data_IF_756907820353
#
_entry.id   IF_756907820353
#
_cell.length_a   1.000
_cell.length_b   1.000
_cell.length_c   1.000
_cell.angle_alpha   90.00
_cell.angle_beta   90.00
_cell.angle_gamma   90.00
#
_symmetry.space_group_name_H-M   'P 1'
#
loop_
_entity.id
_entity.type
_entity.pdbx_description
1 polymer ?
#
# COMPACT_ATOMS: atom_id res chain seq x y z
N UNK A 1 -17.54 -3.73 -9.01
CA UNK A 1 -15.79 -3.43 -9.39
C UNK A 1 -15.60 -2.76 -8.18
N UNK A 2 -13.93 -3.14 -7.76
CA UNK A 2 -13.58 -2.19 -6.70
C UNK A 2 -13.25 -0.89 -7.67
N UNK A 3 -13.64 0.29 -6.75
CA UNK A 3 -12.90 1.60 -7.51
C UNK A 3 -11.59 1.87 -6.93
N UNK A 4 -10.82 2.30 -8.09
CA UNK A 4 -9.39 3.20 -7.64
C UNK A 4 -8.66 3.69 -6.46
N UNK A 5 -9.76 4.42 -5.70
CA UNK A 5 -9.91 5.10 -4.65
C UNK A 5 -9.98 4.00 -3.19
N UNK A 6 -10.36 2.93 -3.30
CA UNK A 6 -10.84 1.57 -2.61
C UNK A 6 -9.54 0.96 -2.23
N UNK A 7 -8.86 0.43 -3.26
CA UNK A 7 -7.52 -0.28 -2.92
C UNK A 7 -6.34 0.51 -1.70
N UNK A 8 -6.13 1.56 -2.31
CA UNK A 8 -5.68 2.46 -1.54
C UNK A 8 -5.60 3.01 -0.18
N UNK A 9 -7.51 3.23 0.07
CA UNK A 9 -7.99 3.10 1.19
C UNK A 9 -7.81 2.05 2.28
N UNK A 10 -8.33 0.47 1.45
CA UNK A 10 -8.36 -0.82 2.29
C UNK A 10 -6.80 -1.04 1.88
N UNK A 11 -5.68 -0.33 2.02
CA UNK A 11 -4.29 -1.15 1.84
C UNK A 11 -3.82 -0.01 3.18
N UNK A 12 -4.35 1.02 2.98
CA UNK A 12 -4.27 1.79 4.68
C UNK A 12 -4.48 1.37 5.97
N UNK A 13 -6.02 1.40 5.72
CA UNK A 13 -6.78 0.18 6.74
C UNK A 13 -5.85 -1.08 7.38
N UNK A 14 -5.47 -1.82 6.90
CA UNK A 14 -5.17 -3.09 6.81
C UNK A 14 -3.75 -2.90 7.81
N UNK A 15 -2.96 -1.55 7.27
CA UNK A 15 -2.20 -1.39 7.56
C UNK A 15 -1.42 -0.93 9.27
N UNK A 16 -2.93 0.30 9.49
CA UNK A 16 -3.30 1.17 10.37
C UNK A 16 -4.13 0.02 11.61
N UNK A 17 -4.84 -1.03 11.30
CA UNK A 17 -5.14 -2.01 12.28
C UNK A 17 -4.22 -2.90 12.15
N UNK A 18 -2.66 -3.18 12.02
CA UNK A 18 -1.94 -3.57 12.29
C UNK A 18 -0.39 -2.42 12.83
N UNK A 19 -1.21 -1.57 13.70
CA UNK A 19 -0.02 -0.50 13.76
C UNK A 19 0.82 -1.04 15.07
N UNK A 20 0.36 -2.05 15.98
CA UNK A 20 1.25 -2.48 16.82
C UNK A 20 1.79 -3.83 16.70
N UNK A 21 1.62 -4.37 15.18
CA UNK A 21 2.40 -5.80 14.49
C UNK A 21 2.05 -5.05 13.46
N UNK A 22 4.06 -4.52 12.95
CA UNK A 22 4.00 -4.12 11.68
C UNK A 22 4.14 -5.94 10.85
N UNK A 23 4.64 -6.91 11.42
CA UNK A 23 4.74 -8.11 10.66
C UNK A 23 3.31 -8.95 10.27
N UNK A 24 2.51 -8.83 11.16
CA UNK A 24 1.29 -9.21 10.73
C UNK A 24 0.21 -7.76 9.52
N UNK A 25 0.89 -7.08 9.73
CA UNK A 25 0.63 -5.79 9.02
C UNK A 25 1.48 -6.51 7.19
N UNK A 26 2.17 -6.52 7.54
CA UNK A 26 3.62 -6.80 6.20
C UNK A 26 2.64 -8.14 5.36
N UNK A 27 2.45 -9.03 6.55
CA UNK A 27 1.47 -10.31 5.86
C UNK A 27 0.54 -10.10 4.79
N UNK A 28 -0.64 -9.14 5.62
CA UNK A 28 -1.91 -8.73 4.63
C UNK A 28 -1.42 -7.57 3.86
N UNK A 29 -0.35 -6.96 3.71
CA UNK A 29 0.47 -6.29 3.12
C UNK A 29 0.38 -7.05 1.34
N UNK A 30 1.13 -8.51 1.85
CA UNK A 30 1.07 -9.46 0.66
C UNK A 30 0.40 -10.32 -0.13
N UNK A 31 -0.58 -10.32 1.28
CA UNK A 31 -2.00 -10.92 0.08
C UNK A 31 -2.68 -9.46 -0.54
N UNK A 32 -2.57 -8.48 -0.07
CA UNK A 32 -3.48 -8.00 -0.91
C UNK A 32 -2.72 -7.30 -2.61
N UNK A 33 -1.38 -7.60 -2.69
CA UNK A 33 -0.27 -7.40 -3.65
C UNK A 33 -1.09 -8.60 -4.57
N UNK A 34 -1.51 -10.25 -4.15
CA UNK A 34 -2.09 -11.54 -5.06
C UNK A 34 -3.34 -10.47 -5.36
N UNK A 35 -4.01 -9.90 -4.67
CA UNK A 35 -5.78 -9.61 -5.11
C UNK A 35 -5.82 -8.52 -5.74
N UNK A 36 -4.66 -7.35 -5.88
CA UNK A 36 -4.60 -6.18 -7.19
C UNK A 36 -3.95 -6.96 -8.07
N UNK A 37 -3.36 -7.89 -8.13
CA UNK A 37 -3.04 -8.02 -9.47
C UNK A 37 -3.60 -8.86 -10.22
N UNK A 38 -4.22 -10.39 -9.17
CA UNK A 38 -5.36 -10.78 -9.97
C UNK A 38 -6.20 -9.64 -10.45
N UNK A 39 -6.69 -8.38 -10.31
CA UNK A 39 -7.54 -7.51 -10.67
C UNK A 39 -7.32 -6.73 -11.58
N UNK A 40 -5.89 -6.50 -11.27
CA UNK A 40 -5.44 -6.09 -12.86
C UNK A 40 -5.14 -6.64 -13.69
N UNK A 41 -5.52 -7.79 -13.97
CA UNK A 41 -5.18 -9.44 -14.87
C UNK A 41 -6.86 -9.00 -15.55
N UNK A 42 -8.25 -8.69 -14.74
CA UNK A 42 -9.42 -8.35 -15.47
C UNK A 42 -10.08 -6.88 -15.71
N UNK A 43 -8.48 -5.97 -15.70
CA UNK A 43 -8.96 -4.29 -15.97
C UNK A 43 -9.58 -3.96 -14.86
N UNK A 44 -10.13 -4.16 -13.35
CA UNK A 44 -9.89 -3.82 -12.49
C UNK A 44 -9.68 -2.46 -12.04
N UNK A 45 -8.07 -2.86 -11.61
CA UNK A 45 -7.30 -2.02 -11.34
C UNK A 45 -6.24 -1.62 -12.59
N UNK A 46 -6.01 -0.85 -12.51
CA UNK A 46 -5.27 0.11 -14.09
C UNK A 46 -3.88 0.15 -13.72
N UNK A 47 -2.87 0.16 -14.47
CA UNK A 47 -1.44 -0.13 -14.72
C UNK A 47 -0.99 0.63 -13.43
N UNK A 48 -1.25 2.04 -13.96
CA UNK A 48 -0.84 3.27 -12.73
C UNK A 48 -1.36 3.40 -11.87
N UNK A 49 -2.39 2.67 -11.08
CA UNK A 49 -2.97 2.49 -9.73
C UNK A 49 -1.77 1.25 -9.50
N UNK A 50 -1.96 -0.16 -10.12
CA UNK A 50 -1.40 -1.02 -9.47
C UNK A 50 0.38 -0.52 -9.45
N UNK A 51 0.98 0.33 -10.44
CA UNK A 51 2.46 0.98 -10.35
C UNK A 51 2.52 1.59 -8.56
N UNK A 52 1.72 2.51 -8.26
CA UNK A 52 1.25 3.27 -6.97
C UNK A 52 0.87 2.71 -5.97
N UNK A 53 0.07 1.27 -6.08
CA UNK A 53 0.14 0.18 -4.48
C UNK A 53 1.61 -0.60 -4.75
N UNK A 54 2.15 -1.08 -5.80
CA UNK A 54 3.39 -1.79 -5.72
C UNK A 54 4.54 -0.93 -4.95
N UNK A 55 4.88 0.36 -5.74
CA UNK A 55 5.75 1.13 -4.44
C UNK A 55 5.25 1.18 -3.20
N UNK A 56 4.57 1.69 -2.58
CA UNK A 56 3.94 1.36 -1.38
C UNK A 56 4.01 -0.07 -0.24
N UNK A 57 3.99 -1.07 -1.12
CA UNK A 57 4.11 -2.01 -0.76
C UNK A 57 5.54 -2.43 -0.50
N UNK A 58 6.23 -1.89 -1.50
CA UNK A 58 7.62 -2.17 -1.11
C UNK A 58 8.12 -1.54 0.04
N UNK A 59 8.01 -0.18 -0.15
CA UNK A 59 8.19 0.40 1.36
C UNK A 59 7.71 -0.27 2.83
N UNK A 60 6.22 -0.45 3.10
CA UNK A 60 5.66 -1.03 4.11
C UNK A 60 6.27 -2.12 4.32
N UNK A 61 6.82 -3.10 3.31
CA UNK A 61 7.46 -5.07 3.13
C UNK A 61 8.61 -4.53 3.87
N UNK A 62 9.57 -3.64 3.57
CA UNK A 62 10.74 -3.61 3.77
C UNK A 62 10.95 -2.73 5.35
N UNK A 63 9.85 -2.15 5.71
CA UNK A 63 10.41 -1.35 6.93
C UNK A 63 9.97 -2.05 8.17
N UNK A 64 10.91 -1.65 9.32
CA UNK A 64 11.13 -1.93 10.37
C UNK A 64 10.04 -1.50 11.47
N UNK A 65 9.52 -1.59 12.83
CA UNK A 65 8.34 -1.50 13.54
C UNK A 65 8.43 0.31 13.56
N UNK A 66 9.41 0.79 13.36
CA UNK A 66 9.78 2.22 13.81
C UNK A 66 9.33 3.13 12.29
N UNK A 67 10.29 2.34 11.19
CA UNK A 67 9.43 3.36 10.31
C UNK A 67 8.15 2.72 9.64
N UNK A 68 7.66 1.39 9.96
CA UNK A 68 6.14 0.95 9.58
C UNK A 68 5.26 2.35 10.27
N UNK A 69 5.57 2.82 11.63
CA UNK A 69 4.70 3.58 12.10
C UNK A 69 4.81 5.40 11.33
N UNK A 70 6.17 5.85 10.72
CA UNK A 70 6.29 6.75 10.44
C UNK A 70 5.83 7.05 8.62
N UNK A 71 5.39 5.76 7.68
CA UNK A 71 4.92 5.25 6.76
C UNK A 71 3.06 5.44 7.16
N UNK A 72 2.67 4.89 8.42
CA UNK A 72 1.50 5.10 8.49
C UNK A 72 0.61 6.68 9.01
N UNK A 73 1.89 7.55 9.45
CA UNK A 73 1.50 8.75 9.72
C UNK A 73 2.07 9.56 8.69
N UNK A 74 2.57 9.43 7.33
CA UNK A 74 3.19 9.88 6.18
C UNK A 74 1.43 10.58 5.44
N UNK A 75 0.99 11.74 5.48
CA UNK A 75 -0.08 11.79 5.00
C UNK A 75 0.13 12.31 3.11
N UNK A 76 1.07 12.61 3.26
CA UNK A 76 1.59 12.34 1.84
C UNK A 76 2.00 10.62 0.73
N UNK A 77 2.53 9.68 1.89
CA UNK A 77 2.56 8.86 1.43
C UNK A 77 1.24 8.01 1.02
N UNK A 78 0.42 8.54 1.69
CA UNK A 78 -1.37 7.97 1.12
C UNK A 78 -2.12 8.67 -0.09
N UNK A 79 -1.75 9.97 -0.30
CA UNK A 79 -1.55 10.79 -0.82
C UNK A 79 -2.28 10.32 -2.86
N UNK A 80 -3.31 10.01 -3.97
CA UNK A 80 -3.00 9.64 -4.94
C UNK A 80 -2.08 10.45 -5.90
N UNK A 81 -1.23 9.41 -6.66
CA UNK A 81 0.04 10.19 -7.47
C UNK A 81 0.68 10.14 -6.62
N UNK A 82 0.98 9.58 -5.79
CA UNK A 82 2.94 10.09 -4.64
C UNK A 82 3.39 8.68 -5.69
N UNK A 83 4.75 9.14 -6.03
CA UNK A 83 5.62 8.86 -6.73
C UNK A 83 7.15 8.19 -5.84
N UNK A 84 7.24 8.29 -4.63
CA UNK A 84 8.36 8.04 -3.56
C UNK A 84 8.68 9.71 -3.38
N UNK A 85 9.45 9.26 -1.99
CA UNK A 85 10.52 10.50 -2.00
C UNK A 85 11.47 10.79 -2.94
N UNK A 86 11.59 12.16 -3.43
CA UNK A 86 12.41 12.67 -4.47
C UNK A 86 13.66 12.39 -3.41
N UNK A 87 14.50 11.45 -3.89
CA UNK A 87 15.74 11.69 -2.98
C UNK A 87 16.65 12.71 -3.67
N UNK A 88 16.68 13.91 -3.02
CA UNK A 88 17.48 15.10 -3.25
C UNK A 88 19.14 14.22 -3.80
#
# INVERSE_FOLDING_TARGET
MRGARMWLQDLREVCEKSFNNHTDGQLKVREMQVEWTAANEIGEVSDSLLEGLNRRAFRLLQADSIEWLEWLDNDKFWNPGWKGEVSE
#
